data_IF_064866746886
#
_entry.id   IF_064866746886
#
_cell.length_a   1.000
_cell.length_b   1.000
_cell.length_c   1.000
_cell.angle_alpha   90.00
_cell.angle_beta   90.00
_cell.angle_gamma   90.00
#
_symmetry.space_group_name_H-M   'P 1'
#
loop_
_entity.id
_entity.type
_entity.pdbx_description
1 polymer ?
#
# COMPACT_ATOMS: atom_id res chain seq x y z
N UNK A 1 5.91 5.34 13.01
CA UNK A 1 5.63 3.83 13.71
C UNK A 1 6.29 2.50 12.52
N UNK A 2 7.59 1.69 12.91
CA UNK A 2 8.16 1.18 12.45
C UNK A 2 7.40 0.47 11.23
N UNK A 3 6.36 0.13 11.56
CA UNK A 3 5.35 -0.67 10.89
C UNK A 3 4.94 -0.30 9.04
N UNK A 4 4.88 1.19 9.59
CA UNK A 4 4.17 2.23 8.34
C UNK A 4 5.39 1.85 7.12
N UNK A 5 6.76 2.23 7.67
CA UNK A 5 7.51 2.37 6.56
C UNK A 5 8.22 0.48 5.73
N UNK A 6 8.12 0.02 6.80
CA UNK A 6 7.87 -2.10 6.00
C UNK A 6 6.66 -1.83 5.02
N UNK A 7 5.48 -1.57 5.51
CA UNK A 7 4.59 -1.79 4.29
C UNK A 7 4.67 -0.80 3.28
N UNK A 8 5.37 0.67 3.08
CA UNK A 8 5.67 1.72 2.20
C UNK A 8 6.43 1.08 1.51
N UNK A 9 7.51 0.16 1.84
CA UNK A 9 8.31 -0.01 1.38
C UNK A 9 8.10 -1.74 0.42
N UNK A 10 7.12 -2.31 1.08
CA UNK A 10 6.30 -3.86 0.55
C UNK A 10 5.42 -2.96 -0.81
N UNK A 11 4.78 -1.71 -0.40
CA UNK A 11 4.17 -1.04 -1.68
C UNK A 11 4.70 -0.54 -2.18
N UNK A 12 5.88 -0.04 -2.62
CA UNK A 12 7.23 0.26 -3.51
C UNK A 12 7.31 -0.54 -4.16
N UNK A 13 7.76 -1.92 -3.86
CA UNK A 13 8.10 -3.19 -4.63
C UNK A 13 7.09 -3.64 -5.53
N UNK A 14 5.63 -3.33 -5.11
CA UNK A 14 4.72 -4.16 -5.54
C UNK A 14 3.80 -3.14 -6.91
N UNK A 15 3.40 -3.99 -7.73
CA UNK A 15 2.85 -3.17 -9.25
C UNK A 15 1.25 -3.52 -8.93
N UNK A 16 1.21 -2.40 -9.53
CA UNK A 16 -0.43 -2.85 -9.76
C UNK A 16 -1.24 -3.69 -9.86
N UNK A 17 -0.41 -4.44 -10.81
CA UNK A 17 -0.95 -6.20 -10.89
C UNK A 17 -1.36 -6.63 -9.19
N UNK A 18 0.21 -6.52 -8.27
CA UNK A 18 0.04 -6.95 -7.24
C UNK A 18 -0.74 -6.26 -6.40
N UNK A 19 -0.96 -5.54 -6.03
CA UNK A 19 -2.04 -4.47 -5.67
C UNK A 19 -3.81 -5.06 -5.64
N UNK A 20 -3.88 -5.56 -6.93
CA UNK A 20 -4.86 -5.82 -7.50
C UNK A 20 -5.10 -7.06 -6.80
N UNK A 21 -4.15 -8.22 -6.92
CA UNK A 21 -4.08 -9.33 -6.33
C UNK A 21 -4.24 -9.63 -5.06
N UNK A 22 -4.22 -8.51 -4.33
CA UNK A 22 -3.81 -8.13 -2.41
C UNK A 22 -4.92 -7.78 -2.17
N UNK A 23 -5.59 -6.82 -2.98
CA UNK A 23 -6.62 -6.55 -2.74
C UNK A 23 -8.22 -7.36 -3.01
N UNK A 24 -7.74 -8.75 -4.33
CA UNK A 24 -8.82 -9.81 -3.59
C UNK A 24 -8.85 -11.02 -3.43
N UNK A 25 -7.05 -11.17 -2.79
CA UNK A 25 -7.30 -12.14 -1.91
C UNK A 25 -7.64 -12.32 -0.66
N UNK A 26 -7.61 -10.81 -0.03
CA UNK A 26 -7.77 -10.34 1.33
C UNK A 26 -8.99 -10.70 1.54
N UNK A 27 -9.49 -10.34 2.91
CA UNK A 27 -10.75 -10.99 3.37
C UNK A 27 -11.61 -9.69 2.94
N UNK A 28 -12.75 -9.59 3.33
CA UNK A 28 -13.41 -7.98 3.19
C UNK A 28 -13.10 -7.46 4.10
N UNK A 29 -12.82 -7.61 5.53
CA UNK A 29 -12.19 -6.74 6.39
C UNK A 29 -10.96 -5.99 6.48
N UNK A 30 -10.03 -6.73 5.53
CA UNK A 30 -8.78 -6.80 5.59
C UNK A 30 -8.47 -5.86 4.19
N UNK A 31 -9.53 -5.71 2.95
CA UNK A 31 -9.53 -5.10 1.92
C UNK A 31 -9.62 -2.87 2.31
N UNK A 32 -10.70 -3.00 3.62
CA UNK A 32 -10.58 -1.82 3.38
C UNK A 32 -9.30 -1.24 4.48
N UNK A 33 -8.85 -1.97 5.76
CA UNK A 33 -7.67 -1.48 5.77
C UNK A 33 -6.27 -1.38 5.06
N UNK A 34 -6.22 -2.67 4.17
CA UNK A 34 -5.35 -2.01 2.65
C UNK A 34 -5.53 -1.02 2.29
N UNK A 35 -6.53 -0.75 1.38
CA UNK A 35 -7.14 0.65 0.85
C UNK A 35 -6.42 1.78 1.74
N UNK A 36 -6.65 2.05 2.83
CA UNK A 36 -6.61 2.62 3.91
C UNK A 36 -4.82 2.85 3.72
N UNK A 37 -3.90 1.69 3.87
CA UNK A 37 -2.69 1.91 4.01
C UNK A 37 -2.04 1.97 2.58
N UNK A 38 -3.07 1.61 1.86
CA UNK A 38 -2.63 2.13 0.41
C UNK A 38 -2.78 3.96 0.25
N UNK A 39 -3.78 4.10 0.10
CA UNK A 39 -4.11 5.50 0.30
C UNK A 39 -2.97 6.49 1.14
N UNK A 40 -2.97 6.02 2.17
CA UNK A 40 -1.87 6.78 3.01
C UNK A 40 -0.22 6.41 2.26
N UNK A 41 0.00 5.44 1.47
CA UNK A 41 1.29 5.16 0.74
C UNK A 41 1.92 6.46 0.23
N UNK A 42 0.33 6.05 -1.03
CA UNK A 42 0.08 7.24 -1.87
C UNK A 42 0.37 8.74 -1.83
N UNK A 43 -0.28 8.55 -0.18
CA UNK A 43 -0.14 10.55 -0.10
C UNK A 43 1.03 10.54 0.62
N UNK A 44 1.83 9.95 1.25
CA UNK A 44 3.35 9.91 2.45
C UNK A 44 3.97 10.00 1.19
N UNK A 45 4.01 8.63 0.25
CA UNK A 45 5.33 8.27 -0.56
C UNK A 45 5.40 8.65 -2.11
N UNK A 46 4.13 8.56 -2.49
CA UNK A 46 3.97 8.85 -4.22
C UNK A 46 4.14 10.33 -4.09
N UNK A 47 3.93 11.01 -3.25
CA UNK A 47 4.09 12.61 -3.15
C UNK A 47 5.41 12.93 -2.64
N UNK A 48 6.22 12.41 -2.04
CA UNK A 48 7.65 12.60 -1.68
C UNK A 48 8.85 12.65 -2.68
N UNK A 49 8.07 12.91 -4.25
CA UNK A 49 8.48 12.50 -5.54
C UNK A 49 9.82 13.01 -5.40
N UNK A 50 11.07 12.34 -5.20
CA UNK A 50 12.13 12.66 -6.66
C UNK A 50 11.74 13.10 -7.53
N UNK A 51 11.46 14.55 -8.01
CA UNK A 51 11.83 14.99 -9.24
C UNK A 51 13.14 14.70 -9.67
#
# INVERSE_FOLDING_TARGET
EPLDDAVSQFLSICDQHAISLLSRALPASMQEIFKTLYDTYIKFYKYTGKV
#
